data_IF_625484905520
#
_entry.id   IF_625484905520
#
_cell.length_a   1.000
_cell.length_b   1.000
_cell.length_c   1.000
_cell.angle_alpha   90.00
_cell.angle_beta   90.00
_cell.angle_gamma   90.00
#
_symmetry.space_group_name_H-M   'P 1'
#
loop_
_entity.id
_entity.type
_entity.pdbx_description
1 polymer ?
#
# COMPACT_ATOMS: atom_id res chain seq x y z
N UNK A 1 -20.86 6.49 -18.22
CA UNK A 1 -20.31 7.05 -19.87
C UNK A 1 -19.69 7.76 -20.01
N UNK A 2 -18.51 7.98 -20.54
CA UNK A 2 -18.08 9.33 -20.87
C UNK A 2 -18.66 10.19 -21.82
N UNK A 3 -18.75 11.62 -22.10
CA UNK A 3 -19.59 12.28 -22.78
C UNK A 3 -18.59 12.13 -24.41
N UNK A 4 -19.21 12.17 -25.24
CA UNK A 4 -18.29 12.28 -26.33
C UNK A 4 -17.07 12.88 -26.62
N UNK A 5 -17.58 14.42 -26.19
CA UNK A 5 -16.11 15.23 -26.64
C UNK A 5 -15.26 15.19 -26.04
N UNK A 6 -15.44 14.33 -24.44
CA UNK A 6 -14.28 14.42 -24.37
C UNK A 6 -13.45 13.46 -24.58
N UNK A 7 -14.41 12.17 -24.67
CA UNK A 7 -13.85 10.95 -25.62
C UNK A 7 -12.54 11.28 -26.93
N UNK A 8 -13.45 12.36 -27.75
CA UNK A 8 -12.70 13.00 -28.94
C UNK A 8 -11.53 13.53 -28.68
N UNK A 9 -11.25 14.15 -27.64
CA UNK A 9 -10.04 15.07 -26.69
C UNK A 9 -8.91 13.86 -26.33
N UNK A 10 -9.91 13.18 -25.75
CA UNK A 10 -8.77 12.11 -25.08
C UNK A 10 -8.67 11.08 -25.95
N UNK A 11 -8.75 10.74 -27.02
CA UNK A 11 -8.06 10.02 -28.31
C UNK A 11 -7.25 10.78 -29.04
N UNK A 12 -7.22 12.10 -28.86
CA UNK A 12 -6.10 12.86 -29.56
C UNK A 12 -4.63 13.04 -28.56
N UNK A 13 -4.70 12.80 -27.60
CA UNK A 13 -3.95 13.20 -26.55
C UNK A 13 -2.71 12.38 -26.79
N UNK A 14 -1.16 12.64 -27.12
CA UNK A 14 -0.18 11.93 -27.30
C UNK A 14 0.11 10.90 -25.97
N UNK A 15 0.27 11.10 -25.04
CA UNK A 15 0.29 10.11 -23.89
C UNK A 15 -1.22 8.85 -23.66
N UNK A 16 -2.42 9.09 -25.10
CA UNK A 16 -2.97 8.36 -25.10
C UNK A 16 -3.42 7.57 -26.20
N UNK A 17 -2.11 7.40 -26.87
CA UNK A 17 -2.04 7.29 -28.49
C UNK A 17 -0.53 5.59 -28.25
N UNK A 18 -0.81 4.48 -28.53
CA UNK A 18 0.07 3.77 -28.64
C UNK A 18 1.39 3.83 -29.44
N UNK A 19 1.21 4.20 -30.95
CA UNK A 19 1.69 4.75 -31.82
C UNK A 19 1.23 5.18 -33.09
N UNK A 20 1.81 5.70 -34.17
CA UNK A 20 1.08 6.30 -35.39
C UNK A 20 1.81 5.67 -36.75
N UNK A 21 2.61 5.12 -36.05
CA UNK A 21 3.45 4.69 -37.18
C UNK A 21 2.76 3.20 -38.04
N UNK A 22 2.60 2.94 -39.05
CA UNK A 22 2.21 0.82 -39.73
C UNK A 22 2.81 0.32 -38.59
N UNK A 23 2.79 -1.27 -38.98
CA UNK A 23 3.70 -2.27 -38.77
C UNK A 23 5.01 -1.99 -38.97
N UNK A 24 5.26 -1.06 -38.89
CA UNK A 24 7.16 -0.79 -39.71
C UNK A 24 7.65 -0.01 -38.57
N UNK A 25 6.76 0.08 -37.35
CA UNK A 25 7.81 0.21 -35.94
C UNK A 25 8.44 1.62 -35.96
N UNK A 26 8.11 2.83 -36.49
CA UNK A 26 9.12 4.00 -36.19
C UNK A 26 8.05 4.73 -36.10
N UNK A 27 8.42 5.47 -34.74
CA UNK A 27 7.05 6.26 -34.06
C UNK A 27 8.12 7.79 -33.24
N UNK A 28 8.33 8.80 -33.97
CA UNK A 28 9.51 9.55 -33.64
C UNK A 28 8.80 10.62 -32.24
N UNK A 29 7.41 10.53 -31.92
CA UNK A 29 6.54 10.99 -30.66
C UNK A 29 6.91 10.45 -29.48
N UNK A 30 7.87 11.18 -28.25
CA UNK A 30 8.37 10.47 -27.25
C UNK A 30 7.57 9.98 -26.30
N UNK A 31 6.38 10.98 -26.18
CA UNK A 31 4.81 10.77 -25.75
C UNK A 31 4.21 9.60 -25.73
N UNK A 32 4.47 9.13 -27.47
CA UNK A 32 3.61 7.81 -27.59
C UNK A 32 4.15 6.90 -26.63
N UNK A 33 3.33 5.71 -26.46
CA UNK A 33 3.44 4.53 -25.52
C UNK A 33 4.35 3.58 -25.94
N UNK A 34 4.39 3.02 -27.14
CA UNK A 34 6.04 2.31 -27.38
C UNK A 34 6.89 2.96 -27.53
N UNK A 35 7.29 4.42 -27.35
CA UNK A 35 8.44 4.91 -26.91
C UNK A 35 8.66 5.25 -25.19
N UNK A 36 7.99 4.81 -24.74
CA UNK A 36 7.92 5.05 -23.00
C UNK A 36 7.69 3.74 -22.33
N UNK A 37 7.31 2.61 -22.65
CA UNK A 37 7.41 1.34 -21.98
C UNK A 37 8.63 1.24 -22.29
N UNK A 38 8.78 -0.23 -21.35
CA UNK A 38 10.16 -0.22 -21.25
C UNK A 38 11.62 0.61 -20.69
N UNK A 39 11.26 1.74 -20.35
CA UNK A 39 12.24 2.97 -20.38
C UNK A 39 12.40 2.78 -18.93
N UNK A 40 13.83 3.71 -18.68
CA UNK A 40 14.08 4.28 -17.41
C UNK A 40 13.68 5.33 -17.22
N UNK A 41 12.83 6.38 -17.85
CA UNK A 41 12.07 7.34 -17.51
C UNK A 41 11.06 7.09 -17.21
N UNK A 42 10.45 8.08 -16.18
CA UNK A 42 9.09 8.11 -15.47
C UNK A 42 8.01 9.14 -16.77
N UNK A 43 7.91 8.75 -18.19
CA UNK A 43 6.84 9.83 -18.99
C UNK A 43 5.84 8.78 -18.66
N UNK A 44 4.74 9.66 -17.52
CA UNK A 44 3.55 9.29 -17.51
C UNK A 44 2.45 10.71 -17.04
N UNK A 45 1.29 10.98 -18.06
CA UNK A 45 0.76 12.25 -18.11
C UNK A 45 -0.05 11.95 -16.96
N UNK A 46 -0.50 12.71 -15.76
CA UNK A 46 -0.64 12.37 -14.58
C UNK A 46 -1.57 13.64 -14.10
N UNK A 47 -2.75 14.18 -14.31
CA UNK A 47 -3.48 15.37 -14.11
C UNK A 47 -4.01 14.73 -12.34
N UNK A 48 -4.03 15.27 -11.52
CA UNK A 48 -4.91 15.07 -10.33
C UNK A 48 -5.97 15.92 -10.22
N UNK A 49 -6.84 15.10 -9.40
CA UNK A 49 -7.94 15.37 -9.20
C UNK A 49 -7.99 16.57 -7.88
N UNK A 50 -6.57 16.89 -7.13
CA UNK A 50 -6.95 17.50 -5.96
C UNK A 50 -5.38 17.91 -5.95
N UNK A 51 -4.53 18.97 -5.46
CA UNK A 51 -3.15 19.45 -4.63
C UNK A 51 -3.06 19.10 -3.74
N UNK A 52 -2.59 19.81 -3.28
CA UNK A 52 -1.98 19.69 -1.38
C UNK A 52 -0.34 20.69 -1.40
N UNK A 53 -0.91 21.37 -0.43
CA UNK A 53 -0.03 22.97 -0.16
C UNK A 53 1.09 21.77 0.37
N UNK A 54 2.30 22.47 0.75
CA UNK A 54 3.72 21.96 1.14
C UNK A 54 3.71 21.52 2.79
N UNK A 55 2.57 22.56 3.41
CA UNK A 55 2.04 22.34 4.53
C UNK A 55 1.81 21.27 4.69
N UNK A 56 0.89 20.40 4.42
CA UNK A 56 -0.12 19.14 4.78
C UNK A 56 0.72 17.93 5.13
N UNK A 57 0.25 17.30 6.32
CA UNK A 57 0.51 16.27 6.23
C UNK A 57 -0.24 15.10 6.08
N UNK A 58 1.01 14.33 5.63
CA UNK A 58 0.46 12.90 5.29
C UNK A 58 0.35 11.35 6.41
N UNK A 59 -0.47 10.98 5.66
CA UNK A 59 -0.62 9.37 6.70
C UNK A 59 -0.27 8.38 5.67
N UNK A 60 0.48 6.92 5.88
CA UNK A 60 0.62 6.10 5.35
C UNK A 60 0.31 4.89 5.76
N UNK A 61 -0.39 3.99 5.15
CA UNK A 61 -0.59 2.62 5.63
C UNK A 61 -0.41 1.73 3.80
N UNK A 62 -0.06 0.23 4.49
CA UNK A 62 -0.42 -0.64 3.50
C UNK A 62 0.78 -1.70 3.49
N UNK A 63 1.58 -1.97 2.04
CA UNK A 63 2.39 -3.18 1.92
C UNK A 63 3.80 -2.72 2.25
N UNK A 64 4.81 -3.53 2.11
CA UNK A 64 6.43 -3.05 2.02
C UNK A 64 6.40 -1.96 1.20
N UNK A 65 6.18 -1.76 0.31
CA UNK A 65 6.28 -0.33 -1.21
C UNK A 65 5.41 0.59 -0.55
N UNK A 66 4.24 0.83 0.67
CA UNK A 66 3.80 1.86 1.37
C UNK A 66 4.73 2.30 1.84
N UNK A 67 5.74 2.05 2.75
CA UNK A 67 7.29 2.34 3.45
C UNK A 67 8.36 3.01 2.71
N UNK A 68 8.52 2.10 1.58
CA UNK A 68 9.49 2.99 0.44
C UNK A 68 8.89 4.48 0.23
N UNK A 69 7.38 4.30 -0.84
CA UNK A 69 6.67 6.17 -0.55
C UNK A 69 7.02 6.71 0.43
N UNK A 70 7.21 6.36 1.63
CA UNK A 70 6.91 6.91 2.85
C UNK A 70 8.00 7.36 3.18
N UNK A 71 9.41 6.37 3.17
CA UNK A 71 10.68 7.26 3.40
C UNK A 71 10.77 8.14 2.19
N UNK A 72 10.93 7.85 1.21
CA UNK A 72 10.77 8.76 -0.10
C UNK A 72 10.42 10.03 0.06
N UNK A 73 9.11 9.98 0.71
CA UNK A 73 8.54 11.36 0.96
C UNK A 73 9.07 12.46 1.91
N UNK A 74 9.23 11.82 3.09
CA UNK A 74 10.43 11.81 4.31
C UNK A 74 11.43 12.92 3.24
N UNK A 75 12.17 12.05 2.49
CA UNK A 75 13.48 12.53 2.04
C UNK A 75 13.24 13.65 1.08
N UNK A 76 12.16 13.89 0.64
CA UNK A 76 11.54 15.11 0.37
C UNK A 76 10.85 16.30 0.91
N UNK A 77 11.52 15.82 2.31
CA UNK A 77 10.43 17.19 3.37
C UNK A 77 8.98 17.22 3.31
N UNK A 78 8.44 16.15 3.09
CA UNK A 78 6.96 16.09 3.05
C UNK A 78 7.18 15.52 4.35
N UNK A 79 5.65 15.94 5.18
CA UNK A 79 5.55 15.82 6.38
C UNK A 79 4.93 14.44 6.68
N UNK A 80 5.28 13.15 7.15
CA UNK A 80 4.53 11.44 6.64
C UNK A 80 4.46 11.36 8.51
N UNK A 81 3.52 10.46 8.52
CA UNK A 81 3.24 10.17 10.04
C UNK A 81 3.77 10.43 11.35
N UNK A 82 3.92 12.02 11.42
CA UNK A 82 5.23 12.90 12.23
C UNK A 82 5.07 12.02 13.87
N UNK A 83 4.05 11.60 14.22
CA UNK A 83 3.95 10.92 15.60
C UNK A 83 4.85 9.58 15.59
N UNK A 84 5.06 9.20 14.68
CA UNK A 84 6.20 7.93 14.90
C UNK A 84 7.31 8.41 14.70
N UNK A 85 7.63 9.03 13.99
CA UNK A 85 9.57 9.92 13.82
C UNK A 85 9.17 10.33 14.54
N UNK A 86 9.02 10.82 15.50
CA UNK A 86 8.89 11.27 17.21
C UNK A 86 9.32 10.29 17.88
N UNK A 87 8.93 8.71 18.10
CA UNK A 87 9.08 7.59 18.76
C UNK A 87 10.57 6.67 18.50
N UNK A 88 10.61 7.29 19.50
CA UNK A 88 12.91 6.52 19.62
C UNK A 88 12.34 5.27 19.49
N UNK A 89 11.47 4.86 20.25
CA UNK A 89 10.86 3.26 20.34
C UNK A 89 10.96 2.46 19.47
N UNK A 90 9.53 3.15 18.30
CA UNK A 90 9.38 2.62 17.30
C UNK A 90 10.13 2.74 16.22
N UNK A 91 11.41 3.79 15.85
CA UNK A 91 12.49 4.25 15.41
C UNK A 91 13.32 3.12 15.56
N UNK A 92 13.49 2.71 16.12
CA UNK A 92 14.70 1.84 16.78
C UNK A 92 14.23 0.43 16.27
N UNK A 93 13.57 0.13 16.46
CA UNK A 93 12.96 -1.28 16.28
C UNK A 93 12.67 -1.43 14.37
N UNK A 94 11.88 -0.37 13.59
CA UNK A 94 11.72 -0.05 12.69
C UNK A 94 13.14 -0.64 12.02
N UNK A 95 14.36 0.09 12.58
CA UNK A 95 15.14 0.71 11.54
C UNK A 95 16.19 -1.04 11.74
N UNK A 96 15.77 -1.91 13.18
CA UNK A 96 17.17 -3.06 13.42
C UNK A 96 16.81 -4.12 12.47
N UNK A 97 15.22 -3.77 11.61
CA UNK A 97 14.68 -5.00 10.88
C UNK A 97 14.03 -4.21 9.56
N UNK A 98 15.20 -3.73 8.75
CA UNK A 98 14.71 -3.00 7.60
C UNK A 98 13.37 -2.80 6.97
N UNK A 99 12.62 -3.18 7.33
CA UNK A 99 11.16 -3.08 6.53
C UNK A 99 10.20 -2.89 7.84
N UNK A 100 10.25 -2.01 8.29
CA UNK A 100 8.92 -1.67 9.25
C UNK A 100 7.92 -2.82 10.09
N UNK A 101 8.11 -3.81 10.28
CA UNK A 101 7.69 -5.24 10.65
C UNK A 101 6.26 -4.36 11.15
N UNK A 102 5.70 -3.12 11.90
CA UNK A 102 4.96 -2.48 12.88
C UNK A 102 3.73 -2.34 11.86
N UNK A 103 4.73 -1.45 10.48
CA UNK A 103 3.55 -0.71 10.41
C UNK A 103 3.19 -1.13 9.07
N UNK A 104 3.85 -2.18 8.63
CA UNK A 104 2.87 -2.78 7.06
C UNK A 104 1.62 -3.43 7.36
N UNK A 105 0.61 -3.61 6.48
CA UNK A 105 -0.57 -3.66 6.61
C UNK A 105 -0.39 -4.43 4.49
N UNK A 106 -0.91 -6.04 5.03
CA UNK A 106 -0.99 -6.47 3.23
C UNK A 106 -2.42 -6.58 2.66
N UNK A 107 -2.74 -7.00 3.40
CA UNK A 107 -4.40 -7.12 2.68
C UNK A 107 -5.32 -5.75 3.32
N UNK A 108 -6.76 -5.27 2.23
CA UNK A 108 -6.99 -4.68 2.98
C UNK A 108 -8.54 -4.79 4.16
N UNK A 109 -8.64 -5.87 4.58
CA UNK A 109 -9.18 -6.48 5.63
C UNK A 109 -8.42 -6.28 7.16
N UNK A 110 -7.29 -6.31 6.92
CA UNK A 110 -6.25 -6.06 7.47
C UNK A 110 -5.40 -4.41 8.18
N UNK A 111 -5.55 -3.95 7.20
CA UNK A 111 -5.48 -2.35 6.97
C UNK A 111 -6.98 -1.86 7.55
N UNK A 112 -8.40 -1.98 7.20
CA UNK A 112 -9.78 -1.83 7.80
C UNK A 112 -9.86 -2.15 9.40
N UNK A 113 -8.89 -3.33 9.83
CA UNK A 113 -8.56 -3.31 11.32
C UNK A 113 -7.68 -2.11 11.66
N UNK A 114 -6.95 -1.98 11.05
CA UNK A 114 -6.12 -1.18 11.48
C UNK A 114 -6.38 0.28 11.79
N UNK A 115 -7.36 0.99 11.27
CA UNK A 115 -7.97 1.86 11.11
C UNK A 115 -9.17 2.44 12.01
N UNK A 116 -9.82 0.80 12.00
CA UNK A 116 -10.76 0.77 13.48
C UNK A 116 -9.88 0.43 14.89
N UNK A 117 -9.01 0.24 15.01
CA UNK A 117 -7.91 0.25 16.30
C UNK A 117 -7.28 1.31 16.70
N UNK A 118 -7.44 2.27 15.69
CA UNK A 118 -6.49 3.85 15.67
C UNK A 118 -8.00 4.57 15.83
N UNK A 119 -8.88 4.40 15.76
CA UNK A 119 -10.46 4.90 15.74
C UNK A 119 -11.20 4.44 16.89
N UNK A 120 -10.31 3.82 17.79
CA UNK A 120 -11.11 4.05 18.92
C UNK A 120 -12.36 2.59 19.26
N UNK A 121 -11.59 1.52 18.25
CA UNK A 121 -12.15 -0.18 18.47
C UNK A 121 -11.55 -0.93 18.81
N UNK A 122 -11.05 -1.34 20.35
CA UNK A 122 -9.89 -2.18 20.59
C UNK A 122 -10.23 -4.03 19.83
N UNK A 123 -10.18 -3.68 18.79
CA UNK A 123 -10.75 -5.71 18.41
C UNK A 123 -9.73 -6.33 18.49
N UNK A 124 -8.26 -5.83 19.34
CA UNK A 124 -7.26 -6.93 18.87
C UNK A 124 -6.84 -7.33 20.37
N UNK A 125 -7.37 -8.56 20.29
CA UNK A 125 -7.17 -9.72 21.34
C UNK A 125 -5.54 -10.28 21.50
N UNK A 126 -5.10 -11.09 22.56
CA UNK A 126 -4.36 -11.61 22.98
C UNK A 126 -4.32 -13.00 22.11
N UNK A 127 -5.11 -13.38 21.77
CA UNK A 127 -5.43 -14.32 20.49
C UNK A 127 -4.90 -14.29 19.82
N UNK A 128 -4.07 -12.95 18.55
CA UNK A 128 -3.58 -12.92 17.54
C UNK A 128 -1.90 -13.15 17.78
N UNK A 129 -1.69 -13.35 19.39
CA UNK A 129 -0.36 -13.34 19.90
C UNK A 129 -0.17 -15.19 19.83
N UNK A 130 1.40 -15.43 19.50
CA UNK A 130 1.84 -16.68 19.69
C UNK A 130 3.17 -17.09 19.80
N UNK A 131 3.51 -17.64 20.40
CA UNK A 131 4.77 -17.97 21.01
C UNK A 131 5.89 -18.39 19.76
N UNK A 132 6.71 -17.94 19.67
CA UNK A 132 7.58 -17.73 18.61
C UNK A 132 9.48 -17.32 19.31
N UNK A 133 10.60 -18.42 18.78
CA UNK A 133 11.96 -18.05 19.35
C UNK A 133 11.75 -18.97 20.25
N UNK A 134 12.92 -18.14 21.44
CA UNK A 134 13.16 -18.40 22.96
C UNK A 134 11.79 -18.80 23.74
N UNK A 135 12.38 -19.22 24.83
CA UNK A 135 11.12 -19.16 25.89
C UNK A 135 10.63 -18.37 26.69
N UNK A 136 9.41 -17.57 26.28
CA UNK A 136 9.01 -16.42 27.01
C UNK A 136 9.16 -15.23 25.84
N UNK A 137 9.26 -15.56 24.20
CA UNK A 137 9.25 -14.67 23.47
C UNK A 137 8.12 -14.93 22.36
N UNK A 138 7.44 -14.20 21.92
CA UNK A 138 5.93 -14.46 21.41
C UNK A 138 6.39 -13.05 19.86
N UNK A 139 5.33 -13.35 18.48
CA UNK A 139 5.36 -12.55 17.61
C UNK A 139 3.56 -12.54 17.99
N UNK A 140 3.17 -11.35 17.16
CA UNK A 140 1.98 -11.18 17.09
C UNK A 140 1.42 -11.27 15.33
N UNK A 141 0.56 -11.90 14.75
CA UNK A 141 0.11 -11.90 13.35
C UNK A 141 -0.67 -10.91 13.23
N UNK A 142 -0.90 -9.98 13.91
CA UNK A 142 -1.37 -8.88 13.47
C UNK A 142 -0.16 -7.80 12.57
N UNK A 143 0.82 -8.01 12.85
CA UNK A 143 2.09 -7.39 12.38
C UNK A 143 2.95 -8.35 11.25
N UNK A 144 3.65 -7.58 10.53
CA UNK A 144 4.19 -8.15 9.46
C UNK A 144 5.22 -9.64 10.23
N UNK A 145 6.18 -10.95 9.39
CA UNK A 145 6.60 -11.97 9.59
C UNK A 145 8.01 -11.87 10.24
N UNK A 146 8.23 -10.20 9.68
CA UNK A 146 9.71 -9.90 9.98
C UNK A 146 9.97 -9.37 11.26
N UNK A 147 8.91 -9.12 12.14
CA UNK A 147 9.18 -8.65 13.10
C UNK A 147 9.67 -9.53 14.02
N UNK A 148 10.72 -9.08 15.32
CA UNK A 148 11.36 -10.04 16.13
C UNK A 148 10.34 -10.19 17.30
N UNK A 149 10.75 -11.76 17.69
CA UNK A 149 9.57 -12.14 19.11
C UNK A 149 10.25 -11.57 20.33
N UNK A 150 9.55 -11.37 21.13
CA UNK A 150 9.59 -10.34 22.61
C UNK A 150 8.22 -10.93 23.55
N UNK A 151 8.12 -10.61 24.93
CA UNK A 151 7.59 -11.01 25.69
C UNK A 151 6.55 -10.41 25.43
N UNK A 152 5.44 -10.75 25.26
CA UNK A 152 3.75 -10.41 25.19
C UNK A 152 3.62 -9.17 25.96
N UNK A 153 4.26 -8.87 27.46
CA UNK A 153 4.08 -7.48 27.54
C UNK A 153 4.57 -6.46 26.43
N UNK A 154 5.75 -6.42 26.26
CA UNK A 154 6.24 -5.70 24.98
C UNK A 154 5.53 -5.08 23.55
N UNK A 155 4.79 -6.48 23.33
CA UNK A 155 3.82 -6.65 22.33
C UNK A 155 2.81 -5.83 22.80
N UNK A 156 2.22 -5.73 23.71
CA UNK A 156 1.00 -5.22 24.21
C UNK A 156 1.67 -3.09 24.18
N UNK A 157 2.96 -3.10 24.97
CA UNK A 157 3.52 -1.89 24.95
C UNK A 157 3.71 -1.33 23.63
N UNK A 158 3.82 -2.02 22.55
CA UNK A 158 3.70 -1.36 20.86
C UNK A 158 2.36 -1.02 20.48
N UNK A 159 1.50 -2.34 20.83
CA UNK A 159 0.30 -1.99 19.95
C UNK A 159 -0.50 -0.68 20.76
N UNK A 160 0.15 -0.31 21.98
CA UNK A 160 -0.29 0.74 22.49
C UNK A 160 0.10 2.12 22.15
N UNK A 161 1.41 1.86 22.19
CA UNK A 161 2.31 2.97 21.36
C UNK A 161 1.86 3.54 20.22
N UNK A 162 1.85 2.36 19.19
CA UNK A 162 1.37 2.84 17.52
C UNK A 162 0.18 2.81 17.58
N UNK A 163 -0.73 2.39 18.26
CA UNK A 163 -2.07 2.97 18.08
C UNK A 163 -2.25 4.30 18.47
N UNK A 164 -1.67 4.91 19.62
CA UNK A 164 -1.90 6.10 19.94
C UNK A 164 -0.81 7.41 18.87
N UNK A 165 -0.04 6.95 18.46
CA UNK A 165 1.14 7.69 17.43
C UNK A 165 0.00 7.79 15.87
N UNK A 166 -0.33 6.57 15.72
CA UNK A 166 -0.91 6.44 14.68
C UNK A 166 -2.59 7.12 14.47
N UNK A 167 -2.96 6.96 15.46
CA UNK A 167 -4.30 8.22 15.70
C UNK A 167 -4.10 9.63 15.98
N UNK A 168 -2.84 10.12 16.50
CA UNK A 168 -2.67 11.01 15.93
C UNK A 168 -2.30 11.70 14.80
N UNK A 169 -1.77 11.06 14.76
CA UNK A 169 -0.87 10.86 12.70
C UNK A 169 -2.32 10.88 11.45
N UNK A 170 -3.09 10.36 11.95
CA UNK A 170 -4.20 10.17 11.29
C UNK A 170 -5.46 11.53 11.34
N UNK A 171 -5.39 11.93 12.70
CA UNK A 171 -6.46 13.33 13.11
C UNK A 171 -5.65 14.22 12.69
N UNK A 172 -4.87 14.62 12.30
CA UNK A 172 -3.78 15.41 12.05
C UNK A 172 -3.50 15.49 9.90
N UNK A 173 -4.09 14.17 9.32
CA UNK A 173 -3.80 13.87 8.15
C UNK A 173 -4.76 14.83 7.27
N UNK A 174 -4.07 15.07 5.72
CA UNK A 174 -4.78 16.16 5.14
C UNK A 174 -4.65 15.25 3.88
N UNK A 175 -3.83 14.35 3.52
CA UNK A 175 -3.82 13.33 2.84
C UNK A 175 -3.87 11.76 3.34
N UNK A 176 -4.11 10.37 2.89
CA UNK A 176 -3.78 9.38 3.41
C UNK A 176 -3.97 8.62 2.06
N UNK A 177 -2.51 8.10 2.21
CA UNK A 177 -1.60 6.99 0.92
C UNK A 177 -2.13 5.59 1.27
N UNK A 178 -2.99 5.00 0.46
CA UNK A 178 -3.24 3.71 0.94
C UNK A 178 -2.73 2.56 -0.14
N UNK A 179 -1.68 1.59 0.03
CA UNK A 179 -0.96 1.44 -0.96
C UNK A 179 -1.42 -0.30 -0.84
N UNK A 180 -2.42 -1.04 -1.85
CA UNK A 180 -2.87 -2.48 -1.75
C UNK A 180 -1.80 -3.24 -2.02
N UNK A 181 -1.67 -4.32 -1.27
CA UNK A 181 -0.59 -5.01 -1.34
C UNK A 181 -0.68 -6.36 -1.96
N UNK A 182 -1.55 -7.13 -1.67
CA UNK A 182 -1.94 -8.62 -1.49
C UNK A 182 -3.64 -9.27 -1.80
N UNK A 183 -4.25 -10.21 -2.18
CA UNK A 183 -5.31 -10.77 -1.45
C UNK A 183 -5.44 -11.85 -1.33
N UNK A 184 -4.01 -12.53 -1.12
CA UNK A 184 -4.03 -13.64 0.04
C UNK A 184 -4.03 -13.03 1.36
N UNK A 185 -4.53 -13.88 2.14
CA UNK A 185 -4.95 -13.69 3.81
C UNK A 185 -5.16 -15.08 4.41
N UNK A 186 -4.81 -14.97 5.69
CA UNK A 186 -5.38 -15.82 6.16
C UNK A 186 -6.47 -15.47 7.49
N UNK A 187 -7.66 -16.14 7.56
CA UNK A 187 -8.79 -15.74 8.15
C UNK A 187 -8.40 -16.82 9.47
N UNK A 188 -8.90 -16.26 10.40
CA UNK A 188 -8.77 -16.54 11.69
C UNK A 188 -10.43 -16.85 12.63
N UNK A 189 -11.25 -18.05 11.97
CA UNK A 189 -12.51 -18.45 12.90
C UNK A 189 -12.30 -18.29 14.13
N UNK A 190 -11.50 -18.21 15.17
CA UNK A 190 -12.15 -18.49 16.14
C UNK A 190 -12.14 -16.42 16.27
N UNK A 191 -11.26 -15.71 15.90
CA UNK A 191 -11.34 -14.41 16.57
C UNK A 191 -12.19 -13.82 15.24
N UNK A 192 -12.56 -14.09 14.36
CA UNK A 192 -13.31 -13.40 12.99
C UNK A 192 -12.53 -12.66 12.79
N UNK A 193 -10.71 -12.88 12.55
CA UNK A 193 -10.38 -11.71 11.73
C UNK A 193 -9.65 -12.08 11.22
N UNK A 194 -9.27 -11.33 9.68
CA UNK A 194 -8.47 -11.26 8.75
C UNK A 194 -6.55 -10.97 9.45
N UNK A 195 -6.03 -11.83 9.83
CA UNK A 195 -4.66 -11.65 9.58
C UNK A 195 -3.87 -11.02 9.03
N UNK A 196 -2.51 -10.13 9.63
CA UNK A 196 -1.96 -9.61 7.97
C UNK A 196 -0.62 -10.45 8.03
N UNK A 197 -0.41 -11.75 8.96
CA UNK A 197 0.97 -12.65 8.76
C UNK A 197 0.14 -13.86 9.02
N UNK A 198 1.52 -15.02 8.79
CA UNK A 198 0.93 -16.43 8.92
C UNK A 198 0.95 -16.66 10.28
N UNK A 199 0.25 -17.56 11.21
CA UNK A 199 -0.09 -17.97 11.94
C UNK A 199 1.86 -19.19 12.32
N UNK A 200 2.59 -19.26 13.19
CA UNK A 200 3.79 -19.89 13.05
C UNK A 200 3.13 -21.76 12.75
N UNK A 201 3.92 -21.99 11.80
CA UNK A 201 3.60 -23.63 11.24
C UNK A 201 3.13 -24.72 12.40
N UNK A 202 3.96 -24.99 13.52
CA UNK A 202 3.80 -25.59 14.54
C UNK A 202 2.35 -25.20 15.02
N UNK A 203 1.25 -24.28 15.13
CA UNK A 203 0.18 -23.66 15.55
C UNK A 203 -0.92 -24.24 14.49
N UNK A 204 -0.42 -23.89 13.20
CA UNK A 204 -1.20 -23.37 12.21
C UNK A 204 -1.88 -25.50 11.53
N UNK A 205 -0.38 -25.90 11.62
CA UNK A 205 -0.41 -27.29 11.08
C UNK A 205 -1.48 -28.24 11.99
N UNK A 206 -1.82 -28.11 13.18
CA UNK A 206 -2.39 -28.68 13.90
C UNK A 206 -3.75 -28.11 14.39
N UNK A 207 -4.13 -27.23 13.55
CA UNK A 207 -5.70 -26.33 13.87
C UNK A 207 -6.55 -26.44 12.73
N UNK A 208 -7.61 -26.75 13.21
CA UNK A 208 -8.86 -26.40 12.38
C UNK A 208 -9.09 -24.41 12.69
N UNK A 209 -8.51 -24.42 13.11
CA UNK A 209 -8.27 -22.22 13.40
C UNK A 209 -8.74 -21.71 12.32
N UNK A 210 -7.30 -22.01 11.37
CA UNK A 210 -7.41 -21.12 10.20
C UNK A 210 -7.76 -21.70 8.51
N UNK A 211 -7.92 -20.60 8.04
CA UNK A 211 -8.52 -20.65 6.86
C UNK A 211 -7.43 -19.65 5.65
N UNK A 212 -7.40 -20.24 4.68
CA UNK A 212 -6.67 -19.45 3.42
C UNK A 212 -7.90 -18.28 2.96
N UNK A 213 -7.86 -17.26 2.85
CA UNK A 213 -8.93 -16.25 2.33
C UNK A 213 -8.23 -15.71 0.98
N UNK A 214 -8.87 -15.97 -0.01
CA UNK A 214 -8.92 -15.08 -1.03
C UNK A 214 -9.58 -14.09 -1.14
N UNK A 215 -9.58 -12.41 -0.92
CA UNK A 215 -10.23 -11.42 -0.64
C UNK A 215 -10.00 -11.00 -1.86
N UNK A 216 -11.29 -10.95 -2.49
CA UNK A 216 -11.90 -10.02 -4.16
C UNK A 216 -11.80 -8.78 -4.06
N UNK A 217 -12.25 -8.32 -5.17
CA UNK A 217 -12.18 -7.04 -5.80
C UNK A 217 -13.15 -6.00 -5.23
N UNK A 218 -14.47 -6.75 -4.95
CA UNK A 218 -15.32 -6.42 -4.10
C UNK A 218 -14.88 -6.58 -2.61
N UNK A 219 -14.78 -7.63 -2.04
CA UNK A 219 -14.13 -6.74 -0.49
C UNK A 219 -13.20 -6.45 -0.24
N UNK A 220 -12.51 -5.97 -1.42
CA UNK A 220 -11.34 -5.11 -1.21
C UNK A 220 -12.10 -3.60 -1.08
N UNK A 221 -12.97 -3.30 -2.01
CA UNK A 221 -13.75 -2.50 -2.33
C UNK A 221 -14.80 -1.48 -1.30
N UNK A 222 -14.89 -2.91 -0.44
CA UNK A 222 -15.91 -2.43 1.11
C UNK A 222 -15.32 -2.39 2.05
N UNK A 223 -13.97 -2.94 1.93
CA UNK A 223 -13.10 -2.49 3.12
C UNK A 223 -12.18 -1.02 2.65
N UNK A 224 -12.15 -0.40 1.81
CA UNK A 224 -11.49 0.55 1.03
C UNK A 224 -12.64 1.69 1.59
N UNK A 225 -14.25 1.44 1.12
CA UNK A 225 -15.21 2.38 1.71
C UNK A 225 -15.43 2.65 2.98
N UNK A 226 -15.38 0.97 3.87
CA UNK A 226 -15.20 1.50 5.31
C UNK A 226 -14.01 2.35 5.78
N UNK A 227 -12.46 2.00 4.99
CA UNK A 227 -11.57 2.79 5.62
C UNK A 227 -11.89 4.11 5.68
N UNK A 228 -12.55 4.69 4.42
CA UNK A 228 -13.16 6.47 4.15
C UNK A 228 -13.77 6.76 5.31
N UNK A 229 -14.85 5.63 5.65
CA UNK A 229 -15.73 6.23 6.43
C UNK A 229 -15.09 6.38 7.58
N UNK A 230 -14.40 5.79 8.11
CA UNK A 230 -13.50 5.91 9.33
C UNK A 230 -12.82 6.71 9.97
N UNK A 231 -11.74 7.24 8.41
CA UNK A 231 -10.62 8.30 8.24
C UNK A 231 -11.02 9.57 8.40
N UNK A 232 -12.72 9.79 7.84
CA UNK A 232 -13.78 11.08 7.89
C UNK A 232 -13.95 11.20 9.15
N UNK A 233 -14.57 10.13 9.46
CA UNK A 233 -15.70 10.58 11.14
C UNK A 233 -14.21 10.70 12.11
N UNK A 234 -12.52 10.21 11.77
CA UNK A 234 -11.92 10.50 13.34
C UNK A 234 -10.88 11.99 13.16
N UNK A 235 -10.68 12.14 11.50
CA UNK A 235 -10.04 13.39 11.47
C UNK A 235 -10.09 14.89 11.58
N UNK A 236 -9.86 15.63 11.98
CA UNK A 236 -9.83 16.75 12.77
C UNK A 236 -10.01 17.78 11.08
N UNK A 237 -10.07 17.43 9.91
CA UNK A 237 -9.77 18.09 8.83
C UNK A 237 -10.77 17.20 7.62
N UNK A 238 -11.05 17.81 6.62
CA UNK A 238 -11.36 17.02 5.30
C UNK A 238 -9.91 16.07 4.81
N UNK A 239 -10.02 14.76 4.36
CA UNK A 239 -8.70 13.99 4.27
C UNK A 239 -8.81 13.54 2.39
N UNK A 240 -7.82 13.56 1.80
CA UNK A 240 -7.73 13.11 0.71
C UNK A 240 -7.13 12.02 0.67
N UNK A 241 -7.77 10.93 0.12
CA UNK A 241 -6.94 9.57 -0.25
C UNK A 241 -6.38 9.65 -1.79
N UNK A 242 -4.90 9.31 -1.34
CA UNK A 242 -4.36 8.49 -2.73
C UNK A 242 -4.36 6.87 -2.61
N UNK A 243 -5.55 6.06 -3.55
CA UNK A 243 -4.71 4.84 -3.74
C UNK A 243 -3.67 4.33 -4.61
N UNK A 244 -2.95 3.25 -4.51
CA UNK A 244 -2.33 2.90 -5.14
C UNK A 244 -2.20 1.32 -4.79
N UNK A 245 -1.41 0.31 -5.76
CA UNK A 245 -1.10 -1.31 -6.15
C UNK A 245 0.32 -0.77 -5.91
N UNK A 246 0.70 -2.29 -4.61
CA UNK A 246 2.30 -2.04 -5.03
C UNK A 246 2.51 -3.22 -5.66
N UNK A 247 3.67 -3.21 -6.91
CA UNK A 247 3.90 -3.72 -7.53
C UNK A 247 5.01 -5.08 -6.77
N UNK A 248 5.24 -5.34 -5.87
CA UNK A 248 5.82 -6.13 -4.76
C UNK A 248 5.33 -7.75 -4.67
N UNK A 249 5.67 -8.60 -5.81
CA UNK A 249 4.73 -9.81 -5.77
C UNK A 249 4.95 -10.68 -4.07
N UNK A 250 4.03 -11.74 -4.74
CA UNK A 250 3.56 -12.68 -3.13
C UNK A 250 4.86 -13.11 -3.30
N UNK A 251 5.22 -13.88 -2.10
CA UNK A 251 6.21 -14.32 -1.93
C UNK A 251 6.19 -16.15 -1.53
N UNK A 252 4.72 -15.87 -1.34
CA UNK A 252 4.01 -17.62 -1.37
C UNK A 252 2.58 -17.58 -1.84
N UNK A 253 2.23 -18.60 -2.25
CA UNK A 253 0.94 -18.74 -2.54
C UNK A 253 0.08 -19.47 -2.51
N UNK A 254 -1.08 -20.01 -1.72
CA UNK A 254 -2.04 -21.26 -1.54
C UNK A 254 -2.62 -21.31 -2.37
N UNK A 255 -2.75 -20.83 -3.82
CA UNK A 255 -4.12 -20.63 -4.66
C UNK A 255 -4.12 -22.27 -5.21
N UNK A 256 -2.88 -22.58 -5.06
CA UNK A 256 -2.60 -23.61 -5.84
C UNK A 256 -1.96 -23.47 -7.34
N UNK A 257 -2.06 -22.27 -7.84
CA UNK A 257 -1.44 -22.22 -9.14
C UNK A 257 -0.37 -21.50 -8.66
N UNK A 258 0.47 -21.90 -10.10
CA UNK A 258 1.90 -21.05 -10.48
C UNK A 258 1.75 -19.16 -9.69
N UNK A 259 2.66 -18.90 -8.68
CA UNK A 259 3.05 -17.74 -8.22
C UNK A 259 2.90 -16.76 -9.30
N UNK A 260 3.50 -16.42 -10.17
CA UNK A 260 3.28 -15.57 -10.94
C UNK A 260 1.79 -15.68 -11.38
N UNK A 261 1.05 -16.53 -12.07
CA UNK A 261 -0.30 -16.35 -12.30
C UNK A 261 -1.08 -15.53 -10.99
N UNK A 262 -1.19 -16.19 -9.77
CA UNK A 262 -2.22 -16.18 -8.64
C UNK A 262 -1.07 -14.76 -8.44
N UNK A 263 -0.12 -14.07 -8.58
CA UNK A 263 0.24 -12.65 -8.50
C UNK A 263 -0.35 -11.65 -9.01
N UNK A 264 -0.37 -12.49 -10.65
CA UNK A 264 -1.00 -11.21 -11.64
C UNK A 264 -1.96 -11.14 -11.43
N UNK A 265 -3.56 -12.15 -10.83
CA UNK A 265 -4.67 -11.91 -10.64
C UNK A 265 -4.99 -11.26 -9.29
N UNK A 266 -3.64 -11.51 -8.44
CA UNK A 266 -4.12 -10.58 -7.07
C UNK A 266 -3.89 -9.40 -7.54
N UNK A 267 -3.13 -8.83 -8.59
CA UNK A 267 -2.72 -7.28 -8.70
C UNK A 267 -3.72 -6.60 -9.48
N UNK A 268 -4.29 -7.55 -10.57
CA UNK A 268 -5.24 -7.40 -11.27
C UNK A 268 -6.78 -6.52 -10.93
N UNK A 269 -6.86 -7.70 -9.57
CA UNK A 269 -8.07 -7.45 -8.86
C UNK A 269 -8.18 -5.99 -7.88
N UNK A 270 -6.55 -5.85 -6.99
CA UNK A 270 -6.72 -5.01 -6.37
C UNK A 270 -6.95 -3.29 -7.08
N UNK A 271 -6.30 -3.55 -7.99
CA UNK A 271 -6.22 -2.68 -9.23
C UNK A 271 -7.79 -2.29 -10.02
N UNK A 272 -8.74 -2.78 -9.77
CA UNK A 272 -9.84 -2.71 -10.60
C UNK A 272 -10.48 -2.24 -9.45
N UNK A 273 -10.35 -2.82 -7.83
CA UNK A 273 -10.89 -2.17 -6.39
C UNK A 273 -10.46 -0.57 -6.46
N UNK A 274 -9.39 -0.68 -7.04
CA UNK A 274 -8.64 1.19 -6.33
C UNK A 274 -8.89 1.62 -7.70
N UNK A 275 -9.22 1.30 -8.97
CA UNK A 275 -10.58 2.17 -10.08
C UNK A 275 -11.37 2.19 -9.81
N UNK A 276 -12.14 1.39 -9.57
CA UNK A 276 -13.56 1.37 -8.81
C UNK A 276 -14.05 2.74 -7.27
N UNK A 277 -13.06 2.35 -6.81
CA UNK A 277 -12.76 3.33 -5.31
C UNK A 277 -12.77 4.59 -5.45
N UNK A 278 -11.55 5.12 -6.70
CA UNK A 278 -11.22 6.89 -7.30
C UNK A 278 -12.83 7.17 -8.09
N UNK A 279 -13.08 6.04 -8.77
CA UNK A 279 -14.14 6.80 -9.78
C UNK A 279 -15.09 7.16 -9.16
N UNK A 280 -15.70 6.28 -7.70
CA UNK A 280 -17.07 6.62 -6.90
C UNK A 280 -16.70 7.90 -6.31
N UNK A 281 -15.41 8.64 -6.17
CA UNK A 281 -15.17 9.50 -4.98
C UNK A 281 -14.39 10.88 -5.81
N UNK A 282 -14.74 11.84 -5.35
CA UNK A 282 -14.16 13.21 -5.60
C UNK A 282 -12.92 13.43 -4.74
N UNK A 283 -12.48 12.78 -3.70
CA UNK A 283 -11.51 12.76 -2.65
C UNK A 283 -10.97 11.62 -2.82
N UNK A 284 -10.92 11.23 -3.64
CA UNK A 284 -10.32 9.45 -3.96
C UNK A 284 -9.46 9.38 -5.00
N UNK A 285 -8.42 10.23 -5.10
CA UNK A 285 -7.45 10.18 -6.63
C UNK A 285 -6.11 8.64 -6.60
N UNK A 286 -6.23 7.66 -7.74
CA UNK A 286 -5.69 6.78 -7.95
C UNK A 286 -4.18 7.12 -8.75
N UNK A 287 -3.09 7.06 -7.76
CA UNK A 287 -1.78 7.17 -8.62
C UNK A 287 -1.30 5.97 -9.06
N UNK A 288 -0.52 6.37 -10.08
CA UNK A 288 -0.48 4.85 -10.75
C UNK A 288 0.81 3.76 -10.69
N UNK A 289 1.25 3.86 -9.27
CA UNK A 289 3.18 3.54 -8.93
C UNK A 289 3.49 1.94 -9.28
N UNK A 290 2.17 1.29 -9.71
CA UNK A 290 1.99 0.01 -9.56
C UNK A 290 2.48 -0.30 -11.41
N UNK A 291 1.92 0.51 -11.94
CA UNK A 291 2.10 0.82 -13.83
C UNK A 291 3.69 1.18 -13.80
N UNK A 292 4.12 2.01 -13.24
CA UNK A 292 5.26 2.39 -13.26
C UNK A 292 6.39 1.72 -13.01
N UNK A 293 6.24 1.03 -12.23
CA UNK A 293 7.21 -0.29 -12.05
C UNK A 293 7.10 -0.96 -13.03
N UNK A 294 5.42 -1.80 -13.32
CA UNK A 294 5.61 -3.12 -14.34
C UNK A 294 6.11 -2.81 -15.68
N UNK A 295 5.88 -1.63 -16.16
CA UNK A 295 6.02 -0.85 -17.28
C UNK A 295 7.53 -0.17 -17.73
N UNK A 296 8.61 0.16 -16.46
CA UNK A 296 10.06 0.15 -16.71
C UNK A 296 10.71 -0.81 -17.13
N UNK A 297 11.97 -0.56 -17.78
CA UNK A 297 13.12 -1.44 -17.79
C UNK A 297 13.11 -1.79 -16.45
N UNK A 298 13.18 -3.76 -16.92
CA UNK A 298 13.41 -4.73 -15.56
C UNK A 298 14.79 -4.32 -14.96
N UNK A 299 15.93 -3.65 -15.66
CA UNK A 299 17.13 -3.63 -15.08
C UNK A 299 17.30 -2.52 -14.03
N UNK A 300 16.52 -1.77 -14.16
CA UNK A 300 16.38 -0.35 -13.48
C UNK A 300 15.47 -0.30 -12.19
N UNK A 301 13.98 -0.94 -12.64
CA UNK A 301 12.78 -0.88 -12.02
C UNK A 301 12.84 -1.80 -10.35
N UNK A 302 13.36 -2.94 -10.63
CA UNK A 302 14.05 -4.16 -9.85
C UNK A 302 15.29 -4.36 -8.88
N UNK A 303 15.26 -5.09 -8.34
CA UNK A 303 16.61 -5.48 -7.50
C UNK A 303 16.77 -6.72 -7.83
N UNK A 304 17.94 -7.30 -7.47
CA UNK A 304 18.21 -8.49 -8.36
C UNK A 304 16.87 -9.66 -7.82
N UNK A 305 16.46 -9.67 -6.83
CA UNK A 305 15.95 -10.74 -6.40
C UNK A 305 14.25 -11.26 -7.67
N UNK A 306 14.36 -9.56 -8.29
CA UNK A 306 12.87 -10.00 -9.87
C UNK A 306 11.76 -9.63 -8.71
N UNK A 307 11.63 -9.15 -7.07
CA UNK A 307 10.59 -8.77 -6.29
C UNK A 307 10.16 -7.34 -5.70
N UNK A 308 11.23 -7.01 -5.01
CA UNK A 308 12.02 -5.64 -4.68
C UNK A 308 11.85 -4.84 -5.44
N UNK A 309 11.37 -3.45 -5.58
CA UNK A 309 11.57 -2.07 -6.14
C UNK A 309 13.26 -1.53 -6.32
N UNK A 310 14.00 -1.28 -7.09
CA UNK A 310 14.82 -0.60 -6.65
C UNK A 310 14.98 1.18 -6.13
N UNK A 311 15.18 0.92 -4.93
CA UNK A 311 15.55 2.34 -4.09
C UNK A 311 15.80 3.69 -4.62
N UNK A 312 16.12 3.60 -6.03
CA UNK A 312 16.50 4.80 -7.33
C UNK A 312 15.20 4.92 -7.91
N UNK A 313 14.54 4.22 -8.34
CA UNK A 313 13.13 4.10 -9.05
C UNK A 313 12.16 4.40 -7.86
N UNK A 314 11.76 3.97 -6.91
CA UNK A 314 10.97 4.37 -5.82
C UNK A 314 10.95 6.04 -5.90
N UNK A 315 12.64 6.81 -6.01
CA UNK A 315 12.90 8.06 -5.51
C UNK A 315 12.23 8.36 -6.55
N UNK A 316 11.91 8.15 -7.83
CA UNK A 316 11.66 8.86 -8.73
C UNK A 316 10.44 8.74 -9.19
N UNK A 317 9.71 7.61 -8.73
CA UNK A 317 8.26 7.57 -8.60
C UNK A 317 7.70 8.90 -7.90
N UNK A 318 8.54 9.18 -6.57
CA UNK A 318 8.11 10.17 -5.69
C UNK A 318 8.31 11.32 -5.56
N UNK A 319 9.26 11.66 -6.36
CA UNK A 319 9.62 13.00 -7.20
C UNK A 319 8.41 13.44 -7.81
N UNK A 320 7.95 12.17 -9.16
CA UNK A 320 7.07 12.36 -10.16
C UNK A 320 5.40 12.84 -9.32
N UNK A 321 5.44 12.53 -7.74
CA UNK A 321 4.43 12.59 -7.10
C UNK A 321 4.35 13.69 -6.38
N UNK A 322 5.75 13.97 -6.49
CA UNK A 322 5.30 15.68 -5.57
C UNK A 322 5.19 16.51 -6.54
N UNK A 323 5.98 15.85 -7.50
CA UNK A 323 5.89 17.60 -8.51
C UNK A 323 4.50 17.86 -9.59
N UNK A 324 3.40 16.19 -9.07
CA UNK A 324 2.33 16.36 -9.45
C UNK A 324 1.23 16.92 -8.41
N UNK A 325 1.34 16.43 -7.12
CA UNK A 325 0.38 16.56 -6.16
C UNK A 325 0.61 17.94 -4.91
N UNK A 326 1.62 18.12 -5.13
CA UNK A 326 2.13 19.34 -4.58
C UNK A 326 2.51 20.89 -5.28
N UNK A 327 1.45 21.99 -4.28
CA UNK A 327 1.76 23.03 -4.79
C UNK A 327 3.39 23.53 -5.45
N UNK A 328 3.54 24.07 -6.15
CA UNK A 328 4.75 24.54 -6.55
C UNK A 328 4.74 25.89 -5.57
N UNK A 329 6.12 26.06 -4.44
CA UNK A 329 6.02 27.63 -3.85
C UNK A 329 6.60 28.07 -4.59
#
# INVERSE_FOLDING_TARGET
MLQWNDLLSNYKKPHNIWYTGGKSGKDDNLDHACNRVHKSELNFSIVPKFTFSADTSFFTIGSCFARNIELALIGRGVRVNPALLESNKVAARESLFGDAALLHRFNAPSMLLEIENYTNESRLGEDLIYPRGARGCYWDCHYANNQTPRPVREIMEDRIHIRSAMSAALAEAGCAIITLGLSEAVYDKQSKLYLNSFPPKRYASRSDRFAGAWISAEQTLDSLQKIRTRMHAHAGRPVKIIITVSPVGLHRSFSGHDILVANMLSKSQLRVAAAQFSDAHDDVDYFPSYEMVMLSDPSHAWQPDGRHVNRGHVRAITDLFCDRYLEQS
#
